data_IF_130016536539
#
_entry.id   IF_130016536539
#
_cell.length_a   1.000
_cell.length_b   1.000
_cell.length_c   1.000
_cell.angle_alpha   90.00
_cell.angle_beta   90.00
_cell.angle_gamma   90.00
#
_symmetry.space_group_name_H-M   'P 1'
#
loop_
_entity.id
_entity.type
_entity.pdbx_description
1 polymer ?
#
# COMPACT_ATOMS: atom_id res chain seq x y z
N UNK A 1 -38.91 57.09 38.17
CA UNK A 1 -37.72 56.20 38.49
C UNK A 1 -37.41 55.13 37.48
N UNK A 2 -35.58 55.33 37.34
CA UNK A 2 -34.81 54.07 36.41
C UNK A 2 -35.79 53.09 35.67
N UNK A 3 -35.23 52.02 34.65
CA UNK A 3 -34.24 52.60 33.95
C UNK A 3 -34.76 51.51 32.42
N UNK A 4 -34.14 51.76 31.35
CA UNK A 4 -33.23 51.72 30.21
C UNK A 4 -33.16 50.02 29.78
N UNK A 5 -33.25 49.80 28.77
CA UNK A 5 -32.75 48.90 27.51
C UNK A 5 -32.96 48.31 26.10
N UNK A 6 -32.66 49.06 25.34
CA UNK A 6 -32.64 49.02 24.13
C UNK A 6 -32.56 47.62 23.37
N UNK A 7 -33.24 47.69 22.20
CA UNK A 7 -32.54 47.64 20.52
C UNK A 7 -32.81 46.16 20.00
N UNK A 8 -33.71 46.62 19.00
CA UNK A 8 -33.62 46.48 17.27
C UNK A 8 -32.90 45.29 16.95
N UNK A 9 -33.42 44.57 15.80
CA UNK A 9 -32.61 43.86 14.69
C UNK A 9 -33.70 42.24 14.14
N UNK A 10 -34.29 42.09 13.41
CA UNK A 10 -33.79 42.27 11.57
C UNK A 10 -33.46 41.16 11.46
N UNK A 11 -33.65 39.98 10.66
CA UNK A 11 -33.44 39.46 9.78
C UNK A 11 -31.99 38.27 9.77
N UNK A 12 -32.45 37.14 8.45
CA UNK A 12 -31.14 36.17 8.46
C UNK A 12 -31.59 34.88 8.32
N UNK A 13 -31.83 34.56 6.86
CA UNK A 13 -31.43 33.50 6.81
C UNK A 13 -29.96 32.79 6.13
N UNK A 14 -29.55 32.03 6.39
CA UNK A 14 -28.00 31.40 5.78
C UNK A 14 -28.29 29.79 5.93
N UNK A 15 -28.42 29.56 4.77
CA UNK A 15 -28.02 28.38 3.82
C UNK A 15 -27.02 27.64 4.38
N UNK A 16 -26.96 26.53 5.20
CA UNK A 16 -25.87 25.36 5.13
C UNK A 16 -26.56 24.06 4.91
N UNK A 17 -26.55 24.08 3.13
CA UNK A 17 -25.84 22.55 2.47
C UNK A 17 -24.65 22.05 2.59
N UNK A 18 -23.95 21.94 4.06
CA UNK A 18 -22.95 21.00 4.29
C UNK A 18 -22.53 19.73 3.59
N UNK A 19 -21.90 19.91 2.85
CA UNK A 19 -20.65 18.25 2.28
C UNK A 19 -21.54 17.15 1.77
N UNK A 20 -21.02 16.99 0.75
CA UNK A 20 -20.99 16.02 0.05
C UNK A 20 -19.86 16.03 -0.95
N UNK A 21 -18.42 16.82 -1.25
CA UNK A 21 -17.78 16.34 -2.24
C UNK A 21 -17.11 15.09 -2.31
N UNK A 22 -17.62 14.47 -3.21
CA UNK A 22 -16.81 13.21 -3.28
C UNK A 22 -15.30 13.60 -3.61
N UNK A 23 -14.37 13.67 -3.26
CA UNK A 23 -13.01 13.86 -3.58
C UNK A 23 -12.86 12.25 -4.87
N UNK A 24 -13.00 12.48 -5.54
CA UNK A 24 -12.94 11.78 -7.18
C UNK A 24 -11.55 12.34 -7.52
N UNK A 25 -11.50 12.79 -7.19
CA UNK A 25 -9.74 13.80 -8.23
C UNK A 25 -8.34 12.86 -7.50
N UNK A 26 -8.16 12.20 -6.23
CA UNK A 26 -7.37 12.11 -5.72
C UNK A 26 -6.63 10.83 -6.31
N UNK A 27 -7.35 9.90 -6.13
CA UNK A 27 -7.43 8.21 -6.94
C UNK A 27 -6.18 7.79 -7.99
N UNK A 28 -6.81 8.84 -8.80
CA UNK A 28 -5.90 8.92 -10.28
C UNK A 28 -4.49 9.36 -10.07
N UNK A 29 -4.34 10.89 -9.14
CA UNK A 29 -3.01 11.35 -8.94
C UNK A 29 -2.27 10.11 -8.18
N UNK A 30 -2.83 9.48 -6.94
CA UNK A 30 -2.27 9.08 -5.81
C UNK A 30 -1.58 7.10 -7.31
N UNK A 31 -2.32 6.74 -7.74
CA UNK A 31 -2.12 5.72 -8.74
C UNK A 31 -0.42 5.92 -9.45
N UNK A 32 -0.65 7.77 -10.00
CA UNK A 32 0.66 7.66 -11.07
C UNK A 32 1.87 8.10 -9.73
N UNK A 33 1.71 7.98 -8.20
CA UNK A 33 2.94 8.57 -7.60
C UNK A 33 3.73 7.20 -8.03
N UNK A 34 4.99 7.61 -8.29
CA UNK A 34 6.08 6.87 -7.75
C UNK A 34 6.60 6.59 -6.09
N UNK A 35 7.32 5.72 -6.00
CA UNK A 35 7.80 4.92 -4.43
C UNK A 35 8.81 4.28 -4.51
N UNK A 36 9.79 4.66 -3.73
CA UNK A 36 11.16 3.27 -3.82
C UNK A 36 10.56 2.25 -2.76
N UNK A 37 11.18 1.48 -3.57
CA UNK A 37 10.09 -0.10 -2.90
C UNK A 37 12.01 -1.04 -2.58
N UNK A 38 11.22 -1.59 -1.36
CA UNK A 38 11.94 -3.08 -1.36
C UNK A 38 11.46 -4.07 -1.56
N UNK A 39 11.15 -5.03 -2.34
CA UNK A 39 10.72 -6.34 -2.53
C UNK A 39 11.43 -7.51 -2.23
N UNK A 40 11.04 -8.26 -1.35
CA UNK A 40 11.88 -9.68 -1.18
C UNK A 40 10.85 -10.72 -1.88
N UNK A 41 11.41 -11.04 -3.05
CA UNK A 41 10.54 -12.01 -3.27
C UNK A 41 11.23 -13.51 -3.90
N UNK A 42 10.10 -14.33 -3.32
CA UNK A 42 10.97 -15.52 -3.67
C UNK A 42 10.91 -16.29 -5.37
N UNK A 43 11.69 -16.91 -5.49
CA UNK A 43 13.08 -16.92 -6.80
C UNK A 43 11.83 -17.61 -8.04
N UNK A 44 10.44 -18.19 -7.40
CA UNK A 44 9.54 -18.78 -8.47
C UNK A 44 8.57 -17.62 -8.52
N UNK A 45 8.57 -15.97 -8.23
CA UNK A 45 8.02 -15.07 -8.13
C UNK A 45 8.33 -13.84 -9.06
N UNK A 46 9.68 -13.82 -9.10
CA UNK A 46 10.57 -13.10 -9.48
C UNK A 46 9.98 -12.22 -11.33
N UNK A 47 10.22 -13.32 -11.85
CA UNK A 47 9.94 -13.16 -13.21
C UNK A 47 8.09 -12.55 -13.62
N UNK A 48 7.28 -12.80 -12.47
CA UNK A 48 5.99 -12.49 -12.84
C UNK A 48 6.13 -10.85 -12.08
N UNK A 49 6.82 -10.68 -10.62
CA UNK A 49 7.03 -9.72 -10.05
C UNK A 49 7.57 -8.53 -10.86
N UNK A 50 8.68 -8.83 -12.29
CA UNK A 50 9.63 -7.79 -12.63
C UNK A 50 8.46 -7.78 -13.95
N UNK A 51 7.88 -8.27 -14.39
CA UNK A 51 7.09 -8.11 -15.66
C UNK A 51 5.84 -7.06 -15.31
N UNK A 52 5.33 -7.30 -14.61
CA UNK A 52 4.13 -6.49 -13.77
C UNK A 52 4.74 -5.14 -13.06
N UNK A 53 5.84 -4.92 -12.93
CA UNK A 53 6.13 -3.80 -11.71
C UNK A 53 6.60 -2.56 -12.64
N UNK A 54 6.92 -3.57 -14.07
CA UNK A 54 7.48 -2.31 -15.21
C UNK A 54 8.47 -1.14 -14.57
N UNK A 55 9.38 -1.73 -13.86
CA UNK A 55 10.14 -0.82 -12.74
C UNK A 55 11.69 -0.46 -13.63
N UNK A 56 12.27 0.50 -13.36
CA UNK A 56 13.66 1.02 -13.35
C UNK A 56 14.04 0.71 -12.14
N UNK A 57 14.65 0.07 -12.06
CA UNK A 57 15.52 -0.29 -10.65
C UNK A 57 16.41 -1.90 -10.89
N UNK A 58 16.62 -2.67 -9.70
CA UNK A 58 17.90 -3.45 -9.54
C UNK A 58 17.06 -5.06 -9.25
N UNK A 59 17.28 -6.03 -9.98
CA UNK A 59 17.00 -7.62 -9.34
C UNK A 59 18.34 -8.01 -8.62
N UNK A 60 18.89 -8.23 -7.18
CA UNK A 60 19.81 -8.51 -6.26
C UNK A 60 19.19 -9.83 -5.81
N UNK A 61 20.41 -10.95 -5.61
CA UNK A 61 19.94 -11.86 -4.71
C UNK A 61 20.08 -11.56 -3.70
N UNK A 62 19.39 -11.94 -2.16
CA UNK A 62 19.78 -11.86 -1.29
C UNK A 62 20.68 -13.31 -0.60
N UNK A 63 21.84 -12.64 -0.34
CA UNK A 63 23.00 -13.61 0.25
C UNK A 63 22.46 -14.48 1.35
N UNK A 64 21.63 -13.34 2.54
CA UNK A 64 21.43 -13.94 3.33
C UNK A 64 20.12 -15.48 3.53
N UNK A 65 19.92 -15.88 2.25
CA UNK A 65 19.33 -16.90 1.92
C UNK A 65 19.98 -18.15 0.87
N UNK A 66 21.70 -17.79 0.89
CA UNK A 66 22.28 -18.54 0.41
C UNK A 66 23.01 -19.71 1.54
N UNK A 67 22.31 -20.99 1.95
CA UNK A 67 22.25 -22.16 2.90
C UNK A 67 22.89 -23.06 1.71
N UNK A 68 24.15 -23.25 1.44
CA UNK A 68 25.02 -23.97 1.38
C UNK A 68 25.09 -24.92 0.22
N UNK A 69 25.80 -24.97 -0.95
CA UNK A 69 25.86 -25.75 -2.13
C UNK A 69 25.30 -26.50 -2.72
N UNK A 70 24.08 -25.82 -3.44
CA UNK A 70 22.92 -25.88 -4.44
C UNK A 70 22.65 -24.98 -5.46
N UNK A 71 23.24 -23.47 -5.37
CA UNK A 71 23.90 -22.47 -5.77
C UNK A 71 22.23 -22.21 -6.70
N UNK A 72 21.60 -21.17 -6.11
CA UNK A 72 20.71 -19.81 -6.43
C UNK A 72 20.17 -19.65 -5.05
N UNK A 73 20.13 -18.18 -4.94
CA UNK A 73 19.35 -17.45 -4.19
C UNK A 73 17.62 -17.95 -4.06
N UNK A 74 17.14 -18.47 -2.77
CA UNK A 74 15.74 -18.46 -2.62
C UNK A 74 15.05 -17.29 -2.71
N UNK A 75 15.27 -15.87 -2.38
CA UNK A 75 14.92 -14.77 -2.32
C UNK A 75 15.82 -13.84 -2.95
N UNK A 76 14.94 -12.63 -3.95
CA UNK A 76 15.74 -11.79 -4.62
C UNK A 76 14.58 -10.55 -4.20
N UNK A 77 15.81 -9.67 -4.19
CA UNK A 77 15.60 -8.56 -3.82
C UNK A 77 15.40 -8.11 -4.90
N UNK A 78 14.24 -6.76 -5.41
CA UNK A 78 13.78 -5.85 -6.18
C UNK A 78 14.04 -4.64 -5.10
N UNK A 79 15.03 -3.52 -5.85
CA UNK A 79 15.44 -2.23 -5.42
C UNK A 79 15.07 -1.26 -6.99
N UNK A 80 13.73 -0.41 -6.59
CA UNK A 80 13.73 1.06 -7.46
C UNK A 80 12.55 1.42 -7.10
N UNK A 81 12.55 2.21 -8.24
CA UNK A 81 11.28 2.98 -8.28
C UNK A 81 10.04 2.96 -8.67
N UNK A 82 9.26 2.93 -8.26
CA UNK A 82 7.69 1.97 -9.06
C UNK A 82 6.04 2.78 -8.85
N UNK A 83 5.54 2.92 -10.09
CA UNK A 83 4.16 3.74 -9.74
C UNK A 83 3.59 3.22 -8.51
N UNK A 84 3.00 3.82 -7.84
CA UNK A 84 1.65 3.06 -6.84
C UNK A 84 0.90 1.96 -6.95
N UNK A 85 0.22 2.52 -8.46
CA UNK A 85 -0.96 1.47 -8.80
C UNK A 85 -0.14 0.20 -9.10
N UNK A 86 0.59 0.41 -9.68
CA UNK A 86 1.50 -0.75 -9.92
C UNK A 86 1.54 -1.79 -9.38
N UNK A 87 2.61 -1.57 -7.86
CA UNK A 87 2.77 -1.80 -7.05
C UNK A 87 1.17 -2.80 -6.79
N UNK A 88 0.11 -1.70 -6.14
CA UNK A 88 -1.14 -2.43 -6.18
C UNK A 88 -1.63 -3.48 -6.82
N UNK A 89 -1.74 -3.27 -7.87
CA UNK A 89 -2.17 -4.53 -9.30
C UNK A 89 -1.35 -5.72 -9.31
N UNK A 90 -0.02 -5.38 -9.16
CA UNK A 90 1.23 -7.00 -8.89
C UNK A 90 0.75 -7.60 -7.75
N UNK A 91 0.50 -6.83 -6.68
CA UNK A 91 -0.28 -7.39 -4.77
C UNK A 91 -0.96 -7.74 -5.19
N UNK A 92 -1.69 -7.49 -5.97
CA UNK A 92 -3.13 -8.41 -6.31
C UNK A 92 -3.22 -9.67 -7.36
N UNK A 93 -2.35 -9.32 -8.30
CA UNK A 93 -1.81 -10.81 -8.82
C UNK A 93 -1.24 -11.97 -8.07
N UNK A 94 0.11 -11.50 -7.73
CA UNK A 94 0.96 -12.54 -6.68
C UNK A 94 0.38 -12.98 -5.57
N UNK A 95 -0.13 -12.10 -4.91
CA UNK A 95 -1.07 -13.11 -3.12
C UNK A 95 -1.99 -14.11 -4.32
N UNK A 96 -2.60 -14.18 -5.00
CA UNK A 96 -3.58 -14.96 -5.53
C UNK A 96 -2.50 -16.32 -5.58
N UNK A 97 -1.14 -16.09 -6.24
CA UNK A 97 -0.94 -17.11 -6.76
C UNK A 97 0.56 -17.67 -5.23
N UNK A 98 0.35 -16.92 -4.60
CA UNK A 98 1.17 -17.24 -3.61
C UNK A 98 0.52 -18.83 -2.70
N UNK A 99 1.35 -19.81 -2.70
CA UNK A 99 0.96 -21.18 -2.64
C UNK A 99 1.12 -21.19 -1.44
N UNK A 100 1.92 -20.44 -0.49
CA UNK A 100 2.23 -20.32 1.12
C UNK A 100 2.44 -19.21 1.30
N UNK A 101 1.03 -18.69 1.93
CA UNK A 101 1.14 -17.62 2.88
C UNK A 101 0.45 -16.16 2.22
N UNK A 102 0.86 -15.35 2.55
CA UNK A 102 0.94 -14.11 2.54
C UNK A 102 1.60 -12.77 2.34
N UNK A 103 1.77 -11.60 2.10
CA UNK A 103 2.02 -10.48 1.77
C UNK A 103 2.34 -9.58 3.01
N UNK A 104 2.87 -9.35 3.01
CA UNK A 104 3.36 -7.81 4.59
C UNK A 104 4.12 -7.04 3.62
N UNK A 105 3.77 -5.61 3.97
CA UNK A 105 3.37 -4.59 3.37
C UNK A 105 4.00 -3.66 4.31
N UNK A 106 5.04 -2.99 4.20
CA UNK A 106 5.81 -1.53 5.52
C UNK A 106 6.73 -0.95 5.31
N UNK A 107 6.89 -0.06 6.08
CA UNK A 107 7.76 1.26 5.92
C UNK A 107 9.22 0.30 6.08
N UNK A 108 10.22 0.33 5.82
CA UNK A 108 11.67 -0.22 5.99
C UNK A 108 12.33 1.16 6.94
N UNK A 109 13.41 0.77 7.52
CA UNK A 109 13.98 2.26 7.93
C UNK A 109 14.75 3.54 7.59
N UNK A 110 14.89 3.23 6.16
CA UNK A 110 15.27 4.27 4.84
C UNK A 110 14.42 4.87 4.55
N UNK A 111 12.44 4.28 4.93
CA UNK A 111 11.07 4.81 4.41
C UNK A 111 10.68 4.78 3.26
N UNK A 112 11.57 3.55 3.11
CA UNK A 112 11.13 2.68 1.57
C UNK A 112 9.58 1.75 1.63
N UNK A 113 9.11 1.68 0.65
CA UNK A 113 8.09 0.16 0.96
C UNK A 113 8.54 -0.96 1.00
N UNK A 114 8.74 -1.71 1.93
CA UNK A 114 9.64 -3.28 2.25
C UNK A 114 8.42 -3.72 2.14
N UNK A 115 8.19 -4.79 0.81
CA UNK A 115 7.43 -6.07 0.92
C UNK A 115 8.04 -7.11 0.97
N UNK A 116 7.24 -7.79 1.83
CA UNK A 116 7.83 -9.74 2.17
C UNK A 116 6.93 -10.24 2.27
N UNK A 117 6.83 -11.90 1.75
CA UNK A 117 6.42 -13.03 1.60
C UNK A 117 6.13 -13.45 2.66
N UNK A 118 5.37 -13.60 3.95
CA UNK A 118 4.93 -14.76 4.99
C UNK A 118 4.41 -15.99 4.88
N UNK A 119 4.94 -17.40 5.07
CA UNK A 119 4.50 -17.93 4.68
C UNK A 119 3.67 -18.21 6.10
N UNK A 120 3.69 -17.74 7.19
CA UNK A 120 2.87 -18.21 8.39
C UNK A 120 1.56 -17.55 8.36
N UNK A 121 1.33 -16.66 7.15
CA UNK A 121 0.51 -16.21 6.84
C UNK A 121 -1.06 -16.87 6.31
N UNK A 122 -2.23 -16.95 6.34
CA UNK A 122 -3.00 -17.30 5.92
C UNK A 122 -3.20 -17.21 4.06
N UNK A 123 -3.16 -17.98 3.23
CA UNK A 123 -3.03 -18.01 1.66
C UNK A 123 -4.21 -16.51 1.24
N UNK A 124 -3.61 -15.86 0.48
CA UNK A 124 -4.36 -14.95 0.37
C UNK A 124 -4.15 -13.61 1.21
N UNK A 125 -3.26 -13.59 1.83
CA UNK A 125 -3.15 -12.68 2.84
C UNK A 125 -2.60 -11.44 2.16
N UNK A 126 -3.11 -10.14 2.51
CA UNK A 126 -2.02 -9.04 2.65
C UNK A 126 -2.32 -8.38 3.28
N UNK A 127 -1.23 -7.91 4.44
CA UNK A 127 -1.02 -7.56 5.31
C UNK A 127 0.08 -5.72 5.49
N UNK A 128 -0.77 -4.67 5.78
CA UNK A 128 -0.28 -3.42 5.52
C UNK A 128 -0.08 -2.94 7.00
N UNK A 129 1.16 -3.20 7.64
CA UNK A 129 1.68 -2.70 8.63
C UNK A 129 2.06 -1.12 9.12
N UNK A 130 1.45 -0.13 9.71
CA UNK A 130 2.04 1.32 9.84
C UNK A 130 2.58 1.15 10.69
N UNK A 131 3.41 0.35 11.21
CA UNK A 131 4.18 0.82 12.57
C UNK A 131 3.93 0.27 13.91
N UNK A 132 3.09 1.30 14.61
CA UNK A 132 2.51 1.25 15.48
C UNK A 132 1.39 0.33 15.28
N UNK A 133 0.70 -0.13 14.52
CA UNK A 133 -0.18 -1.05 14.35
C UNK A 133 -0.73 -2.04 12.94
N UNK A 134 -0.87 -3.36 13.25
CA UNK A 134 -1.41 -3.41 11.69
C UNK A 134 -2.77 -2.82 11.50
N UNK A 135 -3.05 -2.24 10.22
CA UNK A 135 -3.92 -1.04 10.56
C UNK A 135 -5.10 -1.95 9.51
N UNK A 136 -4.26 -2.66 8.55
CA UNK A 136 -5.46 -3.24 7.20
C UNK A 136 -4.41 -4.59 6.79
N UNK A 137 -5.93 -5.45 7.13
CA UNK A 137 -5.55 -6.50 6.48
C UNK A 137 -6.69 -7.45 5.25
N UNK A 138 -6.09 -7.98 4.01
CA UNK A 138 -7.04 -8.27 2.60
C UNK A 138 -6.91 -9.55 2.72
N UNK A 139 -7.84 -10.60 3.08
CA UNK A 139 -7.79 -11.99 2.88
C UNK A 139 -8.77 -11.74 1.08
N UNK A 140 -7.63 -13.35 0.69
CA UNK A 140 -8.90 -13.99 -0.63
C UNK A 140 -9.86 -13.89 -0.89
N UNK A 141 -11.03 -13.92 0.62
CA UNK A 141 -12.50 -14.01 0.96
C UNK A 141 -12.72 -12.23 0.38
N UNK A 142 -12.02 -11.33 0.66
CA UNK A 142 -12.81 -10.18 0.68
C UNK A 142 -12.53 -9.24 -1.05
N UNK A 143 -11.43 -10.32 -1.88
CA UNK A 143 -10.99 -9.92 -2.84
C UNK A 143 -10.92 -8.18 -3.05
N UNK A 144 -9.74 -7.96 -2.52
CA UNK A 144 -9.30 -6.52 -2.78
C UNK A 144 -9.46 -5.57 -4.36
N UNK A 145 -9.97 -4.12 -4.00
CA UNK A 145 -9.55 -3.68 -5.27
C UNK A 145 -8.19 -2.63 -5.15
N UNK A 146 -7.51 -3.15 -6.69
CA UNK A 146 -6.19 -1.99 -6.42
C UNK A 146 -6.52 -0.48 -6.05
N UNK A 147 -7.84 0.22 -5.88
CA UNK A 147 -7.94 1.27 -5.43
C UNK A 147 -7.95 1.42 -3.96
N UNK A 148 -8.86 0.46 -3.08
CA UNK A 148 -8.58 0.36 -2.26
C UNK A 148 -6.96 -0.02 -1.30
N UNK A 149 -6.18 -0.67 -1.98
CA UNK A 149 -4.89 -1.00 -1.88
C UNK A 149 -4.32 0.21 -2.00
N UNK A 150 -4.22 1.11 -2.93
CA UNK A 150 -3.60 2.22 -3.19
C UNK A 150 -3.91 3.21 -2.02
N UNK A 151 -5.02 3.22 -1.60
CA UNK A 151 -5.81 3.85 -0.78
C UNK A 151 -4.73 3.76 0.77
N UNK A 152 -4.84 2.13 0.87
CA UNK A 152 -4.45 1.51 2.28
C UNK A 152 -2.87 1.91 2.58
N UNK A 153 -2.10 1.85 1.37
CA UNK A 153 -0.61 2.30 0.92
C UNK A 153 -0.18 3.27 0.89
N UNK A 154 -1.00 4.33 0.69
CA UNK A 154 -0.91 5.80 0.72
C UNK A 154 -0.24 6.69 2.02
N UNK A 155 -0.48 6.04 3.07
CA UNK A 155 0.06 6.63 4.24
C UNK A 155 1.52 5.79 4.22
N UNK A 156 1.67 4.71 4.09
CA UNK A 156 3.22 4.06 3.68
C UNK A 156 3.96 4.84 2.95
N UNK A 157 3.54 5.86 2.65
CA UNK A 157 4.11 6.57 1.80
C UNK A 157 5.06 8.07 1.89
N UNK A 158 3.69 8.82 2.69
CA UNK A 158 3.95 10.21 3.01
C UNK A 158 4.72 10.40 3.95
#
# INVERSE_FOLDING_TARGET
MSIIKRRKFLVGLVLSLFFHRFSNQSVSAQESQSVNIQWRVPAEQVNTVREELNFEGQVIPDKSTITDDRGLPLIYILIGAVALGQIATTLLEIYKDTKYGGVIVRKNKKGELLIENNANLERGTIIIDQGNEVKIIFKEKNDPKATELIQALTPLIK
#
